data_IF_352312963159
#
_entry.id   IF_352312963159
#
_cell.length_a   1.000
_cell.length_b   1.000
_cell.length_c   1.000
_cell.angle_alpha   90.00
_cell.angle_beta   90.00
_cell.angle_gamma   90.00
#
_symmetry.space_group_name_H-M   'P 1'
#
loop_
_entity.id
_entity.type
_entity.pdbx_description
1 polymer ?
#
# COMPACT_ATOMS: atom_id res chain seq x y z
N UNK A 1 -3.56 1.11 -1.37
CA UNK A 1 -3.93 2.12 -1.11
C UNK A 1 -3.50 3.25 -3.09
N UNK A 2 -4.43 3.88 -3.05
CA UNK A 2 -4.28 4.24 -4.68
C UNK A 2 -4.28 5.99 -4.22
N UNK A 3 -2.97 6.86 -4.49
CA UNK A 3 -2.49 8.21 -4.03
C UNK A 3 -3.82 9.22 -5.10
N UNK A 4 -4.00 10.38 -4.06
CA UNK A 4 -5.01 11.53 -4.92
C UNK A 4 -4.08 12.50 -4.63
N UNK A 5 -3.08 13.16 -5.47
CA UNK A 5 -2.25 14.43 -5.32
C UNK A 5 -3.33 15.60 -5.36
N UNK A 6 -3.42 16.14 -4.55
CA UNK A 6 -4.82 17.66 -4.80
C UNK A 6 -3.98 18.85 -4.72
N UNK A 7 -2.78 18.85 -5.67
CA UNK A 7 -1.47 20.31 -5.84
C UNK A 7 -1.72 20.74 -7.43
N UNK A 8 -1.44 21.88 -7.22
CA UNK A 8 -1.26 22.39 -8.80
C UNK A 8 -0.56 21.83 -9.60
N UNK A 9 0.35 21.21 -9.68
CA UNK A 9 0.98 20.15 -9.83
C UNK A 9 0.43 18.90 -11.01
N UNK A 10 -0.31 18.66 -10.22
CA UNK A 10 -0.63 16.89 -10.00
C UNK A 10 -1.65 16.84 -11.03
N UNK A 11 -2.52 18.00 -11.32
CA UNK A 11 -3.47 17.96 -12.54
C UNK A 11 -3.84 19.46 -14.06
N UNK A 12 -2.14 19.73 -13.80
CA UNK A 12 -2.29 21.01 -15.25
C UNK A 12 -1.78 20.22 -16.36
N UNK A 13 -2.56 20.10 -16.83
CA UNK A 13 -2.30 19.98 -18.67
C UNK A 13 -2.54 20.88 -19.14
N UNK A 14 -1.38 22.01 -18.73
CA UNK A 14 -1.58 23.82 -19.68
C UNK A 14 -1.85 24.70 -19.29
N UNK A 15 -1.51 24.43 -17.82
CA UNK A 15 -2.30 25.71 -16.98
C UNK A 15 -3.26 25.89 -16.78
N UNK A 16 -4.25 25.07 -16.74
CA UNK A 16 -6.27 25.15 -16.46
C UNK A 16 -6.10 24.79 -15.39
N UNK A 17 -6.79 24.97 -13.95
CA UNK A 17 -6.74 24.71 -12.91
C UNK A 17 -8.35 23.79 -12.47
N UNK A 18 -7.54 22.77 -12.96
CA UNK A 18 -8.57 21.49 -12.24
C UNK A 18 -9.62 21.51 -11.01
N UNK A 19 -10.92 21.41 -11.42
CA UNK A 19 -11.68 21.99 -9.81
C UNK A 19 -11.27 20.59 -9.12
N UNK A 20 -12.11 20.85 -7.82
CA UNK A 20 -11.82 19.27 -6.96
C UNK A 20 -12.58 17.97 -7.88
N UNK A 21 -13.06 18.08 -8.90
CA UNK A 21 -13.89 16.73 -9.69
C UNK A 21 -12.90 16.49 -10.37
N UNK A 22 -11.63 16.91 -10.52
CA UNK A 22 -10.77 16.29 -11.37
C UNK A 22 -9.72 15.03 -10.22
N UNK A 23 -9.94 15.67 -8.73
CA UNK A 23 -9.43 15.03 -8.15
C UNK A 23 -10.35 13.51 -7.60
N UNK A 24 -11.81 14.24 -7.85
CA UNK A 24 -12.93 13.42 -7.41
C UNK A 24 -12.55 11.88 -8.43
N UNK A 25 -13.14 12.55 -9.72
CA UNK A 25 -12.92 11.63 -10.61
C UNK A 25 -11.97 10.66 -10.62
N UNK A 26 -10.62 11.21 -10.61
CA UNK A 26 -9.37 10.43 -10.20
C UNK A 26 -9.59 9.29 -8.94
N UNK A 27 -10.00 9.70 -8.09
CA UNK A 27 -9.88 8.60 -6.68
C UNK A 27 -10.95 7.79 -7.24
N UNK A 28 -12.01 7.89 -7.61
CA UNK A 28 -13.12 7.08 -8.20
C UNK A 28 -12.49 5.97 -9.67
N UNK A 29 -11.21 6.32 -10.13
CA UNK A 29 -11.00 5.69 -11.26
C UNK A 29 -10.07 4.77 -10.79
N UNK A 30 -9.05 5.43 -9.76
CA UNK A 30 -8.29 4.48 -8.16
C UNK A 30 -9.02 3.47 -7.78
N UNK A 31 -10.06 3.41 -7.02
CA UNK A 31 -11.10 2.49 -6.63
C UNK A 31 -11.62 1.27 -7.64
N UNK A 32 -12.01 1.98 -8.93
CA UNK A 32 -12.21 1.08 -9.73
C UNK A 32 -11.38 0.62 -10.27
N UNK A 33 -10.37 0.57 -10.35
CA UNK A 33 -9.16 -0.41 -10.55
C UNK A 33 -8.80 -1.26 -9.72
N UNK A 34 -9.16 -1.24 -8.47
CA UNK A 34 -8.99 -2.10 -7.31
C UNK A 34 -8.58 -1.30 -5.96
N UNK A 35 -8.48 -0.35 -5.77
CA UNK A 35 -7.79 0.35 -4.89
C UNK A 35 -8.72 0.26 -3.70
N UNK A 36 -8.37 -0.25 -2.37
CA UNK A 36 -9.11 -0.28 -1.52
C UNK A 36 -9.62 0.66 0.21
N UNK A 37 -8.00 1.69 -0.39
CA UNK A 37 -8.58 3.25 -0.13
C UNK A 37 -7.44 3.73 -0.62
N UNK A 38 -8.65 5.43 -0.96
CA UNK A 38 -8.16 6.49 -1.30
C UNK A 38 -7.05 7.31 -0.39
N UNK A 39 -6.15 7.60 -0.64
CA UNK A 39 -4.77 8.65 -0.11
C UNK A 39 -4.97 10.19 -0.59
N UNK A 40 -6.03 11.10 -0.23
CA UNK A 40 -6.01 12.57 -0.52
C UNK A 40 -4.91 13.73 0.28
N UNK A 41 -4.03 13.78 -0.36
CA UNK A 41 -2.83 14.69 -0.23
C UNK A 41 -2.95 16.24 -1.15
N UNK A 42 -3.05 17.28 -0.11
CA UNK A 42 -2.94 18.74 -0.38
C UNK A 42 -1.78 19.62 -0.66
N UNK A 43 -0.91 18.70 0.01
CA UNK A 43 0.51 19.10 0.42
C UNK A 43 2.05 18.66 -0.18
N UNK A 44 2.53 18.83 -1.22
CA UNK A 44 3.39 18.14 -1.58
C UNK A 44 4.73 17.67 -0.60
N UNK A 45 4.80 16.36 -0.70
CA UNK A 45 6.08 15.74 0.07
C UNK A 45 6.71 15.98 -0.56
N UNK A 46 7.64 16.48 -1.79
CA UNK A 46 8.51 16.21 -2.70
C UNK A 46 9.48 16.87 -2.42
N UNK A 47 11.03 16.56 -2.33
CA UNK A 47 11.77 17.43 -1.99
C UNK A 47 12.13 18.89 -2.62
N UNK A 48 12.19 19.92 -2.00
CA UNK A 48 12.36 21.00 -2.08
C UNK A 48 10.60 21.59 -2.27
N UNK A 49 9.71 21.17 -2.03
CA UNK A 49 8.13 21.59 -2.36
C UNK A 49 8.11 22.93 -0.94
N UNK A 50 7.46 23.62 -1.65
CA UNK A 50 7.08 24.81 -0.69
C UNK A 50 6.18 24.17 0.35
N UNK A 51 5.79 24.88 1.38
CA UNK A 51 4.70 24.56 2.44
C UNK A 51 3.55 25.54 2.48
N UNK A 52 2.42 24.79 2.52
CA UNK A 52 1.19 25.76 2.35
C UNK A 52 0.37 26.13 3.22
N UNK A 53 -0.83 26.77 3.70
CA UNK A 53 -1.29 27.36 4.64
C UNK A 53 -2.17 26.03 4.97
N UNK A 54 -2.39 25.87 6.28
CA UNK A 54 -3.73 24.92 6.23
C UNK A 54 -4.82 25.02 6.05
N UNK A 55 -5.00 26.32 5.71
CA UNK A 55 -6.75 26.85 5.32
C UNK A 55 -6.55 26.81 3.57
N UNK A 56 -5.09 26.48 2.96
CA UNK A 56 -5.24 26.03 1.66
C UNK A 56 -4.76 24.70 1.54
N UNK A 57 -4.24 24.23 2.68
CA UNK A 57 -4.49 22.32 2.51
C UNK A 57 -6.00 21.83 2.56
N UNK A 58 -6.88 22.66 3.81
CA UNK A 58 -8.13 22.53 3.59
C UNK A 58 -9.04 22.50 2.45
N UNK A 59 -8.38 23.95 1.90
CA UNK A 59 -9.09 24.24 0.58
C UNK A 59 -9.66 23.00 -0.82
N UNK A 60 -8.03 22.49 -0.41
CA UNK A 60 -7.56 21.49 -1.72
C UNK A 60 -8.18 20.17 -1.47
N UNK A 61 -8.28 20.18 -0.56
CA UNK A 61 -8.80 17.99 0.10
C UNK A 61 -9.85 18.07 0.36
N UNK A 62 -10.48 19.19 1.18
CA UNK A 62 -12.24 19.23 1.74
C UNK A 62 -13.09 18.71 0.76
N UNK A 63 -13.19 19.16 -0.79
CA UNK A 63 -13.65 18.82 -1.34
C UNK A 63 -14.12 17.77 -2.12
N UNK A 64 -12.75 17.14 -2.25
CA UNK A 64 -12.53 16.16 -2.55
C UNK A 64 -12.46 14.75 -1.64
N UNK A 65 -12.36 15.08 -0.67
CA UNK A 65 -12.85 13.72 0.73
C UNK A 65 -14.25 13.70 0.30
N UNK A 66 -15.08 14.70 0.71
CA UNK A 66 -16.11 14.69 0.43
C UNK A 66 -17.25 14.01 -0.47
N UNK A 67 -16.31 14.35 -1.65
CA UNK A 67 -17.48 14.09 -2.68
C UNK A 67 -16.73 12.27 -3.53
N UNK A 68 -15.39 12.16 -2.73
CA UNK A 68 -15.28 10.25 -2.76
C UNK A 68 -15.88 9.78 -1.39
N UNK A 69 -15.91 10.54 -0.36
CA UNK A 69 -16.93 9.80 0.60
C UNK A 69 -18.24 9.41 0.44
N UNK A 70 -19.43 10.60 0.05
CA UNK A 70 -20.64 10.39 -0.68
C UNK A 70 -20.96 9.48 -1.82
N UNK A 71 -19.61 8.85 -2.52
CA UNK A 71 -19.76 8.26 -3.52
C UNK A 71 -18.97 6.63 -2.89
N UNK A 72 -19.00 6.35 -1.87
CA UNK A 72 -18.85 5.34 -0.74
C UNK A 72 -17.66 4.91 -0.72
N UNK A 73 -16.01 5.69 -1.36
CA UNK A 73 -15.33 5.30 -1.45
C UNK A 73 -14.43 5.59 -0.18
N UNK A 74 -13.67 4.43 0.89
CA UNK A 74 -13.22 4.68 1.98
C UNK A 74 -11.84 5.23 1.43
N UNK A 75 -12.10 6.82 2.62
CA UNK A 75 -10.97 7.83 1.80
C UNK A 75 -9.71 7.99 3.20
N UNK A 76 -8.41 7.76 3.19
CA UNK A 76 -7.36 8.48 4.04
C UNK A 76 -6.96 10.02 4.10
N UNK A 77 -6.35 10.76 4.41
CA UNK A 77 -6.35 12.08 4.72
C UNK A 77 -4.49 12.06 4.87
N UNK A 78 -3.80 12.31 3.55
CA UNK A 78 -2.34 12.61 3.79
C UNK A 78 -1.69 14.16 4.52
N UNK A 79 -1.62 14.44 5.73
CA UNK A 79 -1.58 15.78 6.49
C UNK A 79 -0.49 15.13 7.26
N UNK A 80 0.29 16.44 7.47
CA UNK A 80 1.06 16.94 9.08
C UNK A 80 0.12 17.41 9.89
N UNK A 81 -0.97 18.30 9.39
CA UNK A 81 -1.77 19.18 10.25
C UNK A 81 -3.04 18.33 11.00
N UNK A 82 -2.93 18.47 12.24
CA UNK A 82 -3.89 18.21 13.27
C UNK A 82 -5.48 18.43 13.08
N UNK A 83 -4.97 20.25 12.76
CA UNK A 83 -6.30 21.27 11.98
C UNK A 83 -6.88 20.62 10.40
N UNK A 84 -6.14 19.95 9.95
CA UNK A 84 -6.42 19.56 8.40
C UNK A 84 -7.51 17.68 8.91
N UNK A 85 -6.49 16.89 9.53
CA UNK A 85 -6.64 15.66 9.85
C UNK A 85 -8.54 15.74 10.64
N UNK A 86 -8.68 16.54 10.87
CA UNK A 86 -9.73 16.99 12.37
C UNK A 86 -10.52 17.19 10.99
N UNK A 87 -10.21 18.04 9.97
CA UNK A 87 -11.70 18.43 9.27
C UNK A 87 -11.91 17.34 8.15
N UNK A 88 -10.89 16.50 7.75
CA UNK A 88 -11.00 15.70 6.78
C UNK A 88 -11.58 14.14 7.72
N UNK A 89 -11.77 14.06 8.75
CA UNK A 89 -12.38 13.02 9.61
C UNK A 89 -14.06 13.55 9.54
N UNK A 90 -14.24 14.65 9.75
CA UNK A 90 -15.21 15.60 9.98
C UNK A 90 -16.33 15.17 8.69
N UNK A 91 -15.61 15.64 7.13
CA UNK A 91 -15.80 15.35 5.94
C UNK A 91 -15.87 13.48 5.97
N UNK A 92 -15.49 12.34 6.36
CA UNK A 92 -15.41 11.30 6.57
C UNK A 92 -14.81 10.51 6.25
N UNK A 93 -13.39 10.88 6.09
CA UNK A 93 -12.24 10.28 5.64
C UNK A 93 -12.33 9.06 6.88
N UNK A 94 -11.11 8.40 7.28
CA UNK A 94 -11.41 6.92 7.99
C UNK A 94 -10.36 6.21 8.21
N UNK A 95 -8.74 7.57 8.13
CA UNK A 95 -7.46 7.19 8.13
C UNK A 95 -6.81 8.10 8.35
N UNK A 96 -5.80 8.70 9.16
CA UNK A 96 -4.83 9.84 9.00
C UNK A 96 -3.40 8.97 8.37
N UNK A 97 -2.82 9.52 7.38
CA UNK A 97 -1.45 9.16 7.01
C UNK A 97 -1.09 10.04 7.25
N UNK A 98 0.31 10.53 7.88
CA UNK A 98 1.13 11.60 8.67
C UNK A 98 2.40 11.40 8.62
N UNK A 99 3.01 11.40 7.34
CA UNK A 99 4.50 11.84 7.22
C UNK A 99 5.30 11.74 8.11
N UNK A 100 4.96 12.69 9.49
CA UNK A 100 5.94 12.92 10.47
C UNK A 100 5.57 12.46 11.75
N UNK A 101 4.34 11.23 11.60
CA UNK A 101 4.36 10.18 12.83
C UNK A 101 3.84 11.40 14.05
N UNK A 102 3.44 12.40 13.55
CA UNK A 102 2.94 13.34 14.65
C UNK A 102 4.05 14.09 15.44
N UNK A 103 5.13 14.23 14.48
CA UNK A 103 6.63 15.06 15.08
C UNK A 103 6.22 16.52 14.42
N UNK A 104 5.97 16.81 13.40
CA UNK A 104 5.22 17.95 12.91
C UNK A 104 4.52 18.95 13.71
N UNK A 105 3.04 18.19 13.98
CA UNK A 105 2.11 18.88 14.85
C UNK A 105 1.70 18.06 16.13
N UNK A 106 2.29 18.57 17.17
CA UNK A 106 2.05 17.49 18.90
C UNK A 106 0.68 17.62 19.10
N UNK A 107 -0.65 18.08 18.01
CA UNK A 107 -1.71 17.76 18.55
C UNK A 107 -2.38 17.02 17.91
N UNK A 108 -1.64 16.37 16.33
CA UNK A 108 -1.96 15.13 15.67
C UNK A 108 -2.18 13.95 16.69
N UNK A 109 -1.43 13.62 17.88
CA UNK A 109 -1.61 12.13 18.31
C UNK A 109 -2.89 12.01 19.03
N UNK A 110 -3.14 13.51 19.65
CA UNK A 110 -4.56 13.74 20.67
C UNK A 110 -5.86 13.56 20.08
N UNK A 111 -5.46 14.00 18.85
CA UNK A 111 -6.88 14.05 17.23
C UNK A 111 -7.32 13.17 17.19
N UNK A 112 -5.93 12.08 16.80
CA UNK A 112 -6.32 10.78 16.28
C UNK A 112 -7.14 9.59 17.59
N UNK A 113 -6.13 10.02 18.53
CA UNK A 113 -6.79 8.94 19.59
C UNK A 113 -8.60 9.13 19.98
N UNK A 114 -9.02 10.53 20.01
CA UNK A 114 -9.88 11.03 20.41
C UNK A 114 -11.16 10.36 18.98
N UNK A 115 -10.51 10.76 17.86
CA UNK A 115 -11.02 9.91 16.58
C UNK A 115 -11.51 8.13 16.69
N UNK A 116 -10.53 7.66 17.23
CA UNK A 116 -10.51 6.43 17.29
C UNK A 116 -10.14 5.86 15.87
N UNK A 117 -9.57 6.36 15.04
CA UNK A 117 -9.42 5.65 13.71
C UNK A 117 -7.42 5.17 13.48
N UNK A 118 -7.34 4.30 12.26
CA UNK A 118 -6.34 3.86 12.11
C UNK A 118 -5.35 5.19 11.73
N UNK A 119 -3.91 4.92 12.18
CA UNK A 119 -2.98 6.20 11.89
C UNK A 119 -2.09 5.80 11.67
N UNK A 120 -1.50 6.11 10.50
CA UNK A 120 -0.05 5.92 9.71
C UNK A 120 1.12 6.88 10.43
N UNK A 121 2.01 6.21 11.24
CA UNK A 121 2.93 6.68 11.83
C UNK A 121 4.47 6.56 10.59
N UNK A 122 5.01 7.37 9.95
CA UNK A 122 6.11 7.17 9.22
C UNK A 122 7.08 7.83 10.06
N UNK A 123 8.29 7.39 9.53
CA UNK A 123 9.36 7.42 9.93
C UNK A 123 9.53 8.87 9.46
N UNK A 124 10.24 9.38 10.22
CA UNK A 124 11.16 10.68 9.66
C UNK A 124 11.99 11.61 10.41
N UNK A 125 12.65 12.14 9.37
CA UNK A 125 14.11 12.70 10.27
C UNK A 125 14.08 14.02 9.50
N UNK A 126 12.59 15.13 9.34
CA UNK A 126 12.43 16.40 9.03
C UNK A 126 12.18 16.52 7.82
N UNK A 127 11.75 17.82 7.14
CA UNK A 127 10.98 18.40 5.99
C UNK A 127 11.77 18.04 5.18
N UNK A 128 10.97 17.62 4.26
CA UNK A 128 11.63 17.60 2.71
C UNK A 128 12.47 18.52 1.81
N UNK A 129 12.78 19.51 2.34
CA UNK A 129 14.39 20.97 2.33
C UNK A 129 15.63 20.60 2.70
N UNK A 130 15.70 19.82 3.85
CA UNK A 130 16.70 19.18 4.98
C UNK A 130 16.82 17.16 5.11
N UNK A 131 15.77 16.70 4.29
CA UNK A 131 16.05 15.27 4.33
C UNK A 131 17.30 14.58 3.66
N UNK A 132 17.93 14.92 2.61
CA UNK A 132 18.79 14.50 2.17
C UNK A 132 20.70 14.45 2.81
N UNK A 133 20.20 15.40 3.71
CA UNK A 133 21.54 15.84 4.63
C UNK A 133 21.36 15.02 6.33
N UNK A 134 20.30 14.25 6.03
CA UNK A 134 20.15 13.43 7.50
C UNK A 134 20.07 11.83 6.89
N UNK A 135 20.39 11.29 5.91
CA UNK A 135 20.29 10.23 5.05
C UNK A 135 21.72 9.57 5.97
N UNK A 136 21.70 9.83 7.09
CA UNK A 136 23.14 9.01 7.83
C UNK A 136 22.79 8.31 8.81
N UNK A 137 22.94 6.59 8.66
CA UNK A 137 22.75 6.00 9.24
C UNK A 137 23.66 4.60 9.86
N UNK A 138 23.90 4.26 10.51
CA UNK A 138 25.15 3.25 10.97
C UNK A 138 24.43 1.57 10.64
N UNK A 139 23.02 1.38 10.68
CA UNK A 139 22.50 0.52 10.88
C UNK A 139 20.75 1.07 10.93
N UNK A 140 20.73 1.41 9.61
CA UNK A 140 19.19 1.69 8.64
C UNK A 140 17.98 1.20 9.88
N UNK A 141 18.11 -0.48 9.80
CA UNK A 141 16.79 -1.46 9.87
C UNK A 141 16.94 -1.13 11.78
N UNK A 142 17.72 -0.85 12.46
CA UNK A 142 17.96 -1.22 13.80
C UNK A 142 17.43 0.37 14.24
N UNK A 143 18.04 1.74 13.26
CA UNK A 143 17.72 2.71 14.07
C UNK A 143 16.26 3.48 13.74
N UNK A 144 16.15 2.70 12.44
CA UNK A 144 14.58 3.15 11.87
C UNK A 144 13.79 2.70 12.70
N UNK A 145 13.81 1.14 13.41
CA UNK A 145 13.08 0.23 14.01
C UNK A 145 13.06 1.31 15.73
N UNK A 146 14.18 1.66 16.07
CA UNK A 146 14.16 2.03 17.15
C UNK A 146 13.55 3.59 17.02
N UNK A 147 13.37 4.31 16.31
CA UNK A 147 12.86 5.61 15.94
C UNK A 147 11.93 5.42 15.99
N UNK A 148 10.84 4.53 15.32
CA UNK A 148 9.74 4.49 15.07
C UNK A 148 8.70 3.60 16.60
N UNK A 149 9.79 2.59 17.54
CA UNK A 149 9.47 2.61 18.92
C UNK A 149 8.83 3.55 19.58
N UNK A 150 9.86 4.37 19.35
CA UNK A 150 10.01 5.86 20.40
C UNK A 150 8.61 6.86 19.92
N UNK A 151 8.20 6.56 18.53
CA UNK A 151 7.03 7.43 18.23
C UNK A 151 5.97 6.32 18.82
N UNK A 152 6.05 5.24 18.86
CA UNK A 152 4.67 4.53 19.05
C UNK A 152 4.49 4.40 20.55
N UNK A 153 5.52 4.38 21.01
CA UNK A 153 5.24 5.25 22.56
C UNK A 153 4.43 6.61 22.90
N UNK A 154 5.36 7.28 22.41
CA UNK A 154 4.85 8.89 22.47
C UNK A 154 3.31 9.07 21.88
N UNK A 155 2.64 8.30 20.76
CA UNK A 155 1.33 8.22 20.28
C UNK A 155 0.47 7.32 20.97
N UNK A 156 1.09 6.25 21.65
CA UNK A 156 0.15 5.42 22.72
C UNK A 156 0.01 6.27 23.77
N UNK A 157 1.08 6.78 24.38
CA UNK A 157 0.58 7.59 26.17
C UNK A 157 -0.04 8.80 25.36
N UNK A 158 -0.48 9.48 24.17
CA UNK A 158 -1.06 10.37 23.89
C UNK A 158 -2.58 9.84 24.21
N UNK A 159 -2.55 8.05 24.31
CA UNK A 159 -4.64 7.45 23.88
C UNK A 159 -4.24 7.11 22.66
N UNK A 160 -3.54 7.05 21.72
CA UNK A 160 -3.60 6.52 20.56
C UNK A 160 -3.52 4.66 20.84
N UNK A 161 -4.48 3.91 20.50
CA UNK A 161 -4.89 2.41 20.38
C UNK A 161 -3.74 1.73 19.79
N UNK A 162 -2.55 0.95 20.19
CA UNK A 162 -1.68 0.03 19.69
C UNK A 162 -2.45 -0.28 18.69
N UNK A 163 -3.88 -0.75 18.75
CA UNK A 163 -4.31 -1.74 17.59
C UNK A 163 -4.49 -0.86 16.18
N UNK A 164 -4.85 0.65 16.60
CA UNK A 164 -5.08 1.46 15.06
C UNK A 164 -3.55 1.84 14.38
N UNK A 165 -3.09 1.54 14.94
CA UNK A 165 -1.11 1.95 14.68
C UNK A 165 -0.87 1.04 13.26
N UNK A 166 0.05 2.14 12.16
CA UNK A 166 0.20 1.38 10.97
C UNK A 166 2.01 2.22 10.86
N UNK A 167 2.70 1.28 10.75
CA UNK A 167 4.02 1.67 10.73
C UNK A 167 4.04 1.80 9.14
N UNK A 168 4.95 3.27 8.89
CA UNK A 168 5.20 2.94 7.69
C UNK A 168 6.71 3.59 8.53
N UNK A 169 8.14 2.88 7.52
CA UNK A 169 9.58 2.62 7.07
C UNK A 169 9.86 4.41 6.69
N UNK A 170 8.86 5.17 5.70
CA UNK A 170 9.45 6.16 5.09
C UNK A 170 10.44 6.05 3.86
N UNK A 171 10.42 4.91 3.11
CA UNK A 171 11.12 4.78 1.94
C UNK A 171 11.38 6.20 1.35
N UNK A 172 12.56 6.66 0.91
CA UNK A 172 13.24 7.57 0.62
C UNK A 172 12.67 8.87 1.21
N UNK A 173 12.48 9.24 2.18
CA UNK A 173 12.91 9.97 3.49
C UNK A 173 13.65 10.19 3.59
N UNK A 174 14.86 11.07 4.11
CA UNK A 174 16.12 10.91 4.56
C UNK A 174 16.80 9.61 4.62
N UNK A 175 16.69 8.68 3.04
CA UNK A 175 16.72 7.80 2.79
C UNK A 175 17.94 7.74 2.00
N UNK A 176 19.32 6.74 1.52
CA UNK A 176 19.56 6.46 0.61
C UNK A 176 18.95 5.51 -0.64
N UNK A 177 19.61 5.19 -1.34
CA UNK A 177 19.40 3.68 -2.06
C UNK A 177 19.07 2.35 -1.80
N UNK A 178 20.54 2.27 -0.89
CA UNK A 178 21.04 1.14 -0.05
C UNK A 178 20.25 1.42 1.17
N UNK A 179 19.36 1.89 1.47
CA UNK A 179 18.78 2.22 3.01
C UNK A 179 17.54 1.73 2.53
N UNK A 180 16.67 1.79 1.53
CA UNK A 180 15.43 1.88 1.00
C UNK A 180 15.39 -0.06 0.94
N UNK A 181 16.68 -0.14 0.12
CA UNK A 181 16.61 -1.60 -0.12
C UNK A 181 17.07 -2.45 1.32
N UNK A 182 17.35 -2.37 2.29
CA UNK A 182 17.74 -2.84 3.48
C UNK A 182 16.76 -2.87 4.28
N UNK A 183 15.47 -2.01 4.19
CA UNK A 183 14.13 -1.45 5.07
C UNK A 183 13.36 -2.47 4.51
N UNK A 184 13.43 -2.27 2.48
CA UNK A 184 12.29 -3.60 2.00
C UNK A 184 12.87 -5.17 2.33
N UNK A 185 13.78 -5.42 2.79
CA UNK A 185 13.75 -6.47 2.70
C UNK A 185 13.80 -7.03 4.30
N UNK A 186 13.69 -6.01 5.32
CA UNK A 186 14.01 -6.31 6.50
C UNK A 186 12.55 -6.30 7.16
N UNK A 187 11.47 -6.07 6.22
CA UNK A 187 9.66 -5.64 7.10
C UNK A 187 9.53 -6.18 8.25
N UNK A 188 9.68 -7.49 8.08
CA UNK A 188 9.43 -8.64 9.71
C UNK A 188 10.15 -7.99 10.99
N UNK A 189 11.71 -7.40 11.03
CA UNK A 189 12.05 -6.72 11.73
C UNK A 189 11.60 -5.07 12.15
N UNK A 190 11.54 -4.35 11.18
CA UNK A 190 10.33 -3.10 11.19
C UNK A 190 9.09 -3.33 11.76
N UNK A 191 8.24 -4.29 11.11
CA UNK A 191 6.52 -4.25 11.85
C UNK A 191 6.82 -5.09 13.48
N UNK A 192 7.91 -5.97 13.84
CA UNK A 192 8.17 -6.52 15.07
C UNK A 192 8.85 -5.13 15.90
N UNK A 193 8.96 -4.26 15.36
CA UNK A 193 10.12 -2.93 16.38
C UNK A 193 11.17 -3.88 17.19
N UNK A 194 11.65 -4.75 17.04
CA UNK A 194 13.18 -5.23 17.66
C UNK A 194 12.34 -6.45 18.80
N UNK A 195 11.17 -7.21 18.09
CA UNK A 195 10.89 -8.00 18.90
C UNK A 195 9.89 -8.47 19.54
N UNK A 196 8.66 -7.58 19.17
CA UNK A 196 7.25 -7.71 19.66
C UNK A 196 6.54 -8.68 19.57
N UNK A 197 6.21 -8.56 20.36
CA UNK A 197 4.97 -10.45 20.11
C UNK A 197 3.71 -10.00 19.30
N UNK A 198 3.41 -8.53 19.26
CA UNK A 198 2.44 -8.41 18.26
C UNK A 198 3.09 -7.78 17.33
N UNK A 199 2.93 -8.03 15.64
CA UNK A 199 4.26 -7.30 14.88
C UNK A 199 2.76 -6.14 14.72
N UNK A 200 3.23 -5.32 14.37
CA UNK A 200 2.34 -3.95 13.31
C UNK A 200 2.29 -4.01 12.22
N UNK A 201 0.71 -3.91 11.70
CA UNK A 201 0.60 -3.65 10.06
C UNK A 201 1.65 -2.66 9.67
N UNK A 202 2.11 -2.84 8.38
CA UNK A 202 3.19 -2.08 7.56
C UNK A 202 2.69 -1.56 6.29
N UNK A 203 2.63 -0.29 6.06
CA UNK A 203 2.41 0.13 4.99
C UNK A 203 3.98 0.64 4.04
N UNK A 204 4.12 0.45 2.72
CA UNK A 204 5.34 0.66 1.77
C UNK A 204 4.60 1.58 0.70
N UNK A 205 5.40 2.51 0.92
CA UNK A 205 5.51 3.90 -0.45
C UNK A 205 6.44 3.99 -1.09
N UNK A 206 6.71 2.83 -2.31
CA UNK A 206 7.96 2.59 -2.99
C UNK A 206 7.84 3.45 -4.10
N UNK A 207 6.10 3.63 -4.78
CA UNK A 207 5.95 4.02 -5.79
C UNK A 207 6.66 5.52 -6.05
N UNK A 208 7.14 5.34 -7.83
CA UNK A 208 8.02 6.57 -8.36
C UNK A 208 8.83 7.50 -7.33
N UNK A 209 9.50 6.42 -6.38
CA UNK A 209 10.59 6.74 -5.79
C UNK A 209 11.90 6.41 -5.90
N UNK A 210 12.87 7.97 -6.23
CA UNK A 210 14.25 8.34 -6.75
C UNK A 210 14.85 7.08 -6.82
N UNK A 211 15.05 6.18 -6.23
CA UNK A 211 15.93 4.81 -6.18
C UNK A 211 15.50 3.55 -6.63
N UNK A 212 14.13 3.59 -7.05
CA UNK A 212 13.50 3.15 -8.40
C UNK A 212 14.20 3.43 -9.82
N UNK A 213 14.02 4.73 -9.95
CA UNK A 213 14.52 4.92 -11.60
C UNK A 213 16.23 5.06 -11.34
N UNK A 214 17.24 5.08 -10.63
CA UNK A 214 17.95 5.24 -10.36
C UNK A 214 18.71 3.75 -10.57
N UNK A 215 18.01 2.55 -10.25
CA UNK A 215 18.57 0.91 -10.21
C UNK A 215 18.31 1.02 -12.00
N UNK A 216 17.38 1.65 -12.67
CA UNK A 216 17.10 1.19 -13.92
C UNK A 216 17.44 2.17 -14.82
N UNK A 217 18.44 3.09 -14.47
CA UNK A 217 19.13 4.11 -15.12
C UNK A 217 19.46 3.35 -16.82
N UNK A 218 19.40 4.19 -17.20
CA UNK A 218 20.34 3.79 -18.75
C UNK A 218 21.47 3.63 -18.89
N UNK A 219 22.71 3.69 -19.75
CA UNK A 219 23.74 2.71 -19.70
C UNK A 219 24.92 4.41 -19.63
N UNK A 220 24.15 5.53 -20.23
CA UNK A 220 24.61 6.93 -19.76
C UNK A 220 24.50 7.15 -17.98
N UNK A 221 23.94 6.71 -17.65
CA UNK A 221 23.50 6.84 -16.09
C UNK A 221 22.37 7.89 -15.46
N UNK A 222 21.53 7.79 -16.55
CA UNK A 222 20.60 8.78 -16.61
C UNK A 222 19.49 8.01 -15.91
N UNK A 223 18.79 8.56 -14.32
CA UNK A 223 17.76 7.67 -14.17
C UNK A 223 16.52 7.66 -14.90
N UNK A 224 15.94 6.75 -15.03
CA UNK A 224 14.35 6.28 -15.75
C UNK A 224 13.31 7.18 -15.05
N UNK A 225 12.69 7.94 -15.52
CA UNK A 225 11.68 8.87 -15.57
C UNK A 225 10.23 8.27 -14.45
N UNK A 226 9.87 9.31 -13.68
CA UNK A 226 9.60 8.65 -12.07
C UNK A 226 8.19 7.52 -13.20
N UNK A 227 7.06 8.40 -14.35
CA UNK A 227 6.30 7.75 -14.56
C UNK A 227 6.57 6.64 -15.39
N UNK A 228 7.49 6.17 -15.96
CA UNK A 228 8.13 5.32 -16.80
C UNK A 228 8.56 3.83 -15.70
N UNK A 229 8.81 4.11 -14.38
CA UNK A 229 8.90 3.48 -13.15
C UNK A 229 8.06 2.55 -12.51
N UNK A 230 6.68 2.46 -13.19
CA UNK A 230 5.35 1.68 -12.52
C UNK A 230 6.00 0.45 -12.45
N UNK A 231 5.92 0.24 -13.93
CA UNK A 231 6.63 -1.55 -13.48
C UNK A 231 7.61 -2.12 -12.88
N UNK A 232 8.68 -1.49 -11.99
CA UNK A 232 9.72 -1.38 -11.12
C UNK A 232 8.73 -1.65 -9.79
N UNK A 233 7.98 -0.09 -9.53
CA UNK A 233 6.75 -0.29 -8.68
C UNK A 233 5.99 -1.54 -7.75
N UNK A 234 5.45 -2.33 -9.13
CA UNK A 234 4.98 -3.60 -9.22
C UNK A 234 5.47 -4.62 -9.00
N UNK A 235 6.46 -4.67 -8.90
CA UNK A 235 7.84 -5.22 -9.04
C UNK A 235 8.37 -5.35 -7.09
N UNK A 236 8.36 -4.34 -6.74
CA UNK A 236 8.58 -3.93 -5.35
C UNK A 236 7.21 -4.02 -4.66
N UNK A 237 6.22 -3.98 -4.81
CA UNK A 237 4.67 -4.33 -4.31
C UNK A 237 4.69 -5.78 -3.94
N UNK A 238 4.90 -6.45 -5.01
CA UNK A 238 4.73 -8.03 -5.14
C UNK A 238 5.97 -8.34 -3.84
N UNK A 239 6.85 -7.88 -3.68
CA UNK A 239 8.64 -8.36 -2.98
C UNK A 239 7.64 -8.12 -1.59
N UNK A 240 7.25 -6.52 -1.55
CA UNK A 240 6.84 -6.41 0.07
C UNK A 240 5.74 -7.27 0.49
N UNK A 241 4.51 -7.58 -0.69
CA UNK A 241 2.98 -8.18 -0.50
C UNK A 241 4.16 -9.59 0.23
N UNK A 242 4.07 -9.69 -0.72
CA UNK A 242 5.17 -11.46 0.14
C UNK A 242 5.82 -11.31 1.23
N UNK A 243 6.53 -10.12 1.44
CA UNK A 243 7.14 -10.08 3.05
C UNK A 243 6.34 -10.04 4.38
N UNK A 244 4.66 -9.59 3.62
CA UNK A 244 4.17 -9.02 5.24
C UNK A 244 3.67 -7.55 5.12
N UNK A 245 3.64 -7.25 4.13
CA UNK A 245 3.37 -5.67 3.79
C UNK A 245 1.81 -5.70 4.26
N UNK A 246 0.97 -4.95 4.58
CA UNK A 246 -0.10 -4.68 5.36
C UNK A 246 -1.12 -3.94 3.99
N UNK A 247 0.14 -2.84 3.22
CA UNK A 247 -0.54 -1.92 2.25
C UNK A 247 0.35 -1.44 1.76
N UNK A 248 0.23 -1.38 0.34
CA UNK A 248 1.09 -0.54 -0.81
C UNK A 248 0.55 0.52 -1.06
N UNK A 249 0.78 2.12 -0.81
CA UNK A 249 0.91 3.13 -1.63
C UNK A 249 1.39 3.58 -2.61
N UNK A 250 -0.02 4.14 -3.58
CA UNK A 250 0.60 3.83 -5.44
C UNK A 250 -0.15 4.54 -6.02
N UNK A 251 0.84 5.04 -7.58
CA UNK A 251 0.54 5.93 -7.72
C UNK A 251 -1.16 4.90 -9.08
N UNK A 252 0.02 4.19 -9.21
CA UNK A 252 -0.70 3.31 -10.38
C UNK A 252 -1.26 1.96 -9.65
N UNK A 253 -2.87 1.87 -9.90
CA UNK A 253 -3.25 0.70 -8.62
C UNK A 253 -3.46 -0.98 -9.69
N UNK A 254 -3.63 -1.20 -11.17
CA UNK A 254 -3.96 -2.03 -11.43
C UNK A 254 -3.01 -3.28 -11.59
N UNK A 255 -1.36 -3.01 -11.99
CA UNK A 255 -0.90 -4.06 -11.72
C UNK A 255 -0.43 -4.00 -10.29
N UNK A 256 -0.39 -2.93 -9.71
CA UNK A 256 -0.37 -3.43 -8.11
C UNK A 256 -0.96 -4.03 -7.48
N UNK A 257 -2.67 -4.00 -7.73
CA UNK A 257 -3.46 -4.85 -6.93
C UNK A 257 -3.27 -6.64 -8.03
N UNK A 258 -3.06 -6.72 -8.74
CA UNK A 258 -2.60 -8.10 -9.34
C UNK A 258 -1.15 -8.17 -8.25
N UNK A 259 -0.35 -7.40 -8.30
CA UNK A 259 0.88 -7.62 -7.81
C UNK A 259 0.45 -8.42 -6.01
N UNK A 260 -0.05 -7.73 -5.46
CA UNK A 260 -0.69 -8.23 -4.07
C UNK A 260 -1.37 -9.31 -4.20
N UNK A 261 -2.23 -9.56 -4.90
CA UNK A 261 -3.00 -10.90 -5.20
C UNK A 261 -2.56 -11.74 -5.91
N UNK A 262 -1.53 -12.06 -6.58
CA UNK A 262 -0.15 -13.12 -6.22
C UNK A 262 0.48 -13.24 -5.49
N UNK A 263 0.98 -11.96 -4.77
CA UNK A 263 1.71 -12.75 -3.58
C UNK A 263 0.96 -13.23 -2.48
N UNK A 264 -0.20 -12.72 -2.01
CA UNK A 264 -0.86 -13.55 -1.68
C UNK A 264 -1.19 -15.29 -1.50
N UNK A 265 -1.93 -15.35 -3.33
CA UNK A 265 -1.59 -16.81 -3.54
C UNK A 265 -0.45 -17.33 -3.20
N UNK A 266 0.63 -16.57 -3.59
CA UNK A 266 2.44 -17.22 -2.64
C UNK A 266 2.48 -18.35 -1.98
N UNK A 267 2.18 -16.86 -1.12
CA UNK A 267 2.12 -17.23 0.32
C UNK A 267 0.94 -18.01 0.72
N UNK A 268 -0.37 -18.15 0.79
CA UNK A 268 -1.04 -18.96 1.04
C UNK A 268 -0.33 -20.84 0.72
N UNK A 269 0.04 -20.80 -0.62
CA UNK A 269 0.70 -21.90 -1.19
C UNK A 269 1.94 -22.48 -0.63
N UNK A 270 2.93 -21.49 -0.51
CA UNK A 270 3.59 -21.90 0.63
C UNK A 270 3.84 -22.54 2.59
N UNK A 271 2.55 -22.18 2.90
CA UNK A 271 2.06 -21.91 3.97
C UNK A 271 1.06 -24.02 3.80
N UNK A 272 0.96 -24.08 2.67
CA UNK A 272 -0.25 -25.28 2.35
C UNK A 272 0.70 -26.40 2.59
N UNK A 273 2.07 -26.11 2.30
CA UNK A 273 3.57 -27.03 2.32
C UNK A 273 3.05 -27.98 0.24
N UNK A 274 4.17 -28.93 0.05
CA UNK A 274 3.91 -29.77 -1.23
C UNK A 274 2.75 -30.55 -0.76
N UNK A 275 1.65 -30.22 -2.01
CA UNK A 275 0.26 -31.70 -1.48
C UNK A 275 0.80 -32.83 -1.47
N UNK A 276 0.58 -33.50 -1.10
CA UNK A 276 1.08 -35.53 -1.07
C UNK A 276 1.11 -35.90 -2.82
N UNK A 277 2.32 -36.27 -2.76
CA UNK A 277 2.48 -36.51 -3.39
C UNK A 277 1.76 -37.50 -4.59
N UNK A 278 1.24 -36.81 -5.67
CA UNK A 278 -0.05 -37.70 -6.36
C UNK A 278 0.99 -39.36 -6.76
N UNK A 279 0.03 -40.13 -5.57
CA UNK A 279 0.04 -41.51 -6.09
C UNK A 279 0.51 -41.66 -7.36
N UNK A 280 1.36 -42.40 -8.16
CA UNK A 280 1.22 -42.83 -9.04
C UNK A 280 0.27 -44.58 -9.24
N UNK A 281 -0.70 -43.88 -9.76
CA UNK A 281 -1.48 -45.23 -10.57
C UNK A 281 -0.99 -46.06 -11.31
N UNK A 282 -0.33 -46.84 -10.49
CA UNK A 282 0.12 -48.56 -11.13
C UNK A 282 -1.10 -48.88 -11.80
N UNK A 283 -0.83 -48.71 -13.37
CA UNK A 283 -2.59 -49.10 -14.14
C UNK A 283 -2.19 -50.79 -13.97
N UNK A 284 -2.33 -51.67 -12.79
CA UNK A 284 -2.88 -52.98 -12.82
C UNK A 284 -3.35 -53.09 -14.28
N UNK A 285 -2.65 -53.90 -15.78
CA UNK A 285 -3.63 -53.94 -16.81
C UNK A 285 -4.62 -56.01 -16.19
N UNK A 286 -5.27 -55.50 -16.04
CA UNK A 286 -6.23 -56.89 -15.94
C UNK A 286 -6.51 -57.46 -17.31
N UNK A 287 -5.73 -58.50 -17.33
CA UNK A 287 -5.08 -59.62 -19.01
C UNK A 287 -7.12 -60.16 -18.97
N UNK A 288 -7.49 -59.63 -19.68
CA UNK A 288 -9.16 -60.26 -20.63
C UNK A 288 -9.02 -62.21 -20.80
N UNK A 289 -9.50 -62.47 -19.54
CA UNK A 289 -10.02 -64.36 -20.13
C UNK A 289 -11.12 -64.13 -21.44
N UNK A 290 -10.91 -64.44 -22.23
CA UNK A 290 -11.74 -64.69 -23.66
C UNK A 290 -12.85 -65.77 -22.85
N UNK A 291 -14.36 -65.60 -22.71
CA UNK A 291 -15.18 -66.86 -22.65
C UNK A 291 -15.99 -66.56 -23.76
N UNK A 292 -16.22 -67.62 -24.98
CA UNK A 292 -17.44 -67.95 -25.80
C UNK A 292 -18.47 -68.19 -25.44
N UNK A 293 -19.41 -68.23 -26.16
CA UNK A 293 -20.82 -68.76 -26.46
C UNK A 293 -21.90 -68.45 -25.82
N UNK A 294 -23.10 -67.65 -25.89
CA UNK A 294 -24.09 -68.77 -26.49
C UNK A 294 -25.31 -67.90 -27.26
N UNK A 295 -25.82 -67.88 -28.06
CA UNK A 295 -26.69 -67.20 -28.83
C UNK A 295 -28.33 -67.85 -28.34
N UNK A 296 -29.42 -66.91 -27.78
CA UNK A 296 -30.51 -67.00 -28.27
C UNK A 296 -31.57 -65.87 -28.62
N UNK A 297 -32.35 -66.05 -29.62
CA UNK A 297 -33.04 -65.12 -30.04
C UNK A 297 -34.56 -64.87 -29.48
N UNK A 298 -35.04 -64.00 -29.50
CA UNK A 298 -36.66 -63.63 -29.85
C UNK A 298 -36.79 -62.70 -28.61
N UNK A 299 -36.98 -61.56 -29.19
CA UNK A 299 -38.68 -61.15 -30.05
C UNK A 299 -38.95 -59.89 -29.44
N UNK A 300 -39.31 -58.96 -30.57
CA UNK A 300 -39.93 -57.74 -30.64
C UNK A 300 -41.76 -57.74 -29.97
N UNK A 301 -41.42 -56.44 -29.11
CA UNK A 301 -42.33 -55.57 -29.29
C UNK A 301 -43.04 -53.49 -29.09
N UNK A 302 -43.39 -53.47 -29.83
CA UNK A 302 -43.77 -52.14 -30.43
C UNK A 302 -44.94 -51.29 -28.98
N UNK A 303 -44.62 -50.56 -29.12
CA UNK A 303 -45.92 -49.67 -28.17
C UNK A 303 -45.62 -48.22 -27.81
N UNK A 304 -46.09 -47.21 -28.43
CA UNK A 304 -46.29 -45.91 -28.39
C UNK A 304 -46.98 -44.87 -26.92
N UNK A 305 -46.75 -43.43 -27.65
CA UNK A 305 -46.79 -42.61 -26.53
C UNK A 305 -48.34 -42.54 -26.20
N UNK A 306 -48.76 -41.70 -25.13
CA UNK A 306 -48.74 -40.35 -25.43
C UNK A 306 -47.68 -39.52 -24.50
#
# INVERSE_FOLDING_TARGET
MGVVNVTPDSFSDGGQWFGPEAGIKHGLDLQAAGADIVDVGGESTRPGAQRITAAEELGRVGPVIRGLVAAGVPVSVDTMRAQVAERALEAGARLVNDVSGGLADPQMPQLVAAAGVPYVVMHWRGHSHSMDSRAVYQDVVAEVSEELCRRVEVVTQAGVDPAMIVLDPGLGFAKRAEHNWALLTHLQEVSSLGGRARPFPVLIGASRKRFLGRLLAAPDGTPRPFAESDDATVSATALAAAAGAWCARVHQVPGNADAVRVAEAWRQAARAGPGPAGGAQTGETRTGETRTGETVAGETQTGERP
#
